data_IF_076325231502
#
_entry.id   IF_076325231502
#
_cell.length_a   1.000
_cell.length_b   1.000
_cell.length_c   1.000
_cell.angle_alpha   90.00
_cell.angle_beta   90.00
_cell.angle_gamma   90.00
#
_symmetry.space_group_name_H-M   'P 1'
#
loop_
_entity.id
_entity.type
_entity.pdbx_description
1 polymer ?
#
# COMPACT_ATOMS: atom_id res chain seq x y z
N UNK A 1 30.88 21.83 46.77
CA UNK A 1 30.71 20.19 46.85
C UNK A 1 29.10 20.54 46.08
N UNK A 2 29.78 21.11 45.13
CA UNK A 2 29.08 20.07 43.79
C UNK A 2 28.24 18.85 43.85
N UNK A 3 27.69 18.66 44.38
CA UNK A 3 26.95 17.38 44.56
C UNK A 3 25.61 16.82 44.19
N UNK A 4 24.47 18.22 43.82
CA UNK A 4 23.29 18.04 43.59
C UNK A 4 23.09 18.16 41.42
N UNK A 5 24.17 18.03 40.75
CA UNK A 5 24.08 18.34 38.99
C UNK A 5 23.82 16.44 38.56
N UNK A 6 23.86 15.72 39.16
CA UNK A 6 24.02 14.27 38.38
C UNK A 6 22.14 13.47 38.82
N UNK A 7 21.27 13.84 39.24
CA UNK A 7 19.96 13.47 39.20
C UNK A 7 19.10 13.99 37.91
N UNK A 8 19.32 14.71 37.70
CA UNK A 8 18.12 14.83 36.73
C UNK A 8 18.09 14.43 35.27
N UNK A 9 19.26 13.61 35.32
CA UNK A 9 19.68 13.24 33.38
C UNK A 9 19.27 11.80 33.58
N UNK A 10 18.56 11.18 34.34
CA UNK A 10 18.04 10.22 34.10
C UNK A 10 16.70 9.75 33.65
N UNK A 11 15.83 11.09 33.72
CA UNK A 11 14.39 11.06 32.77
C UNK A 11 14.17 11.12 31.68
N UNK A 12 15.22 11.30 30.84
CA UNK A 12 14.66 11.85 29.42
C UNK A 12 15.28 10.33 28.72
N UNK A 13 15.10 9.03 28.63
CA UNK A 13 14.95 7.95 27.83
C UNK A 13 13.52 7.72 27.59
N UNK A 14 12.67 8.80 26.80
CA UNK A 14 11.97 7.65 26.58
C UNK A 14 11.95 7.69 24.87
N UNK A 15 11.54 6.41 24.84
CA UNK A 15 11.21 5.35 23.76
C UNK A 15 11.00 6.04 22.62
N UNK A 16 12.43 6.26 21.69
CA UNK A 16 11.72 5.92 20.17
C UNK A 16 11.66 4.30 19.82
N UNK A 17 9.87 4.17 20.33
CA UNK A 17 10.03 3.00 19.86
C UNK A 17 9.54 3.59 17.95
N UNK A 18 10.70 3.01 16.84
CA UNK A 18 10.80 3.15 15.79
C UNK A 18 9.47 2.07 15.76
N UNK A 19 8.49 1.82 15.50
CA UNK A 19 7.47 1.09 14.86
C UNK A 19 7.94 0.59 14.01
N UNK A 20 8.64 -1.17 14.34
CA UNK A 20 9.16 -1.88 12.54
C UNK A 20 7.68 -1.97 12.06
N UNK A 21 7.82 -1.11 11.06
CA UNK A 21 6.60 -1.30 10.06
C UNK A 21 6.92 -2.35 9.29
N UNK A 22 5.77 -3.41 9.95
CA UNK A 22 5.97 -4.69 8.86
C UNK A 22 5.96 -4.81 7.57
N UNK A 23 7.30 -5.67 7.07
CA UNK A 23 8.41 -4.09 5.98
C UNK A 23 7.22 -4.94 4.70
N UNK A 24 6.29 -5.69 4.87
CA UNK A 24 5.29 -5.97 3.80
C UNK A 24 4.14 -5.41 3.62
N UNK A 25 3.67 -4.91 4.92
CA UNK A 25 2.56 -3.67 5.26
C UNK A 25 2.79 -2.57 4.20
N UNK A 26 3.91 -1.97 3.59
CA UNK A 26 4.32 -0.67 3.18
C UNK A 26 4.00 -1.36 1.50
N UNK A 27 3.67 -2.04 0.97
CA UNK A 27 3.21 -2.89 -0.26
C UNK A 27 1.30 -2.91 -0.44
N UNK A 28 1.05 -3.03 0.88
CA UNK A 28 -0.45 -3.44 0.98
C UNK A 28 -0.96 -1.91 0.64
N UNK A 29 -2.12 -2.23 -0.16
CA UNK A 29 -2.91 -1.07 -0.49
C UNK A 29 -3.78 -1.46 -2.15
N UNK A 30 -4.58 -0.45 -2.59
CA UNK A 30 -5.11 -0.82 -3.73
C UNK A 30 -4.39 -0.03 -4.82
N UNK A 31 -4.15 -0.59 -5.90
CA UNK A 31 -3.38 -0.62 -7.00
C UNK A 31 -4.46 -0.14 -8.38
N UNK A 32 -4.34 1.39 -8.93
CA UNK A 32 -5.44 1.49 -9.89
C UNK A 32 -4.43 1.18 -11.39
N UNK A 33 -5.05 0.48 -12.42
CA UNK A 33 -4.28 0.11 -13.45
C UNK A 33 -4.35 1.49 -14.50
N UNK A 34 -3.82 1.90 -15.54
CA UNK A 34 -3.82 2.72 -16.79
C UNK A 34 -5.26 1.51 -17.46
N UNK A 35 -5.92 3.04 -18.28
CA UNK A 35 -6.99 2.74 -18.66
C UNK A 35 -6.72 1.57 -20.36
N UNK A 36 -6.83 0.54 -21.23
CA UNK A 36 -6.44 -0.70 -21.54
C UNK A 36 -5.49 -1.48 -21.18
N UNK A 37 -5.71 -1.53 -19.84
CA UNK A 37 -5.14 -3.02 -18.91
C UNK A 37 -6.02 -3.74 -19.12
N UNK A 38 -5.35 -5.34 -18.99
CA UNK A 38 -6.66 -6.35 -18.87
C UNK A 38 -7.68 -6.00 -17.60
N UNK A 39 -6.64 -5.63 -16.96
CA UNK A 39 -7.02 -5.69 -14.92
C UNK A 39 -7.53 -4.14 -14.74
N UNK A 40 -8.09 -3.88 -14.19
CA UNK A 40 -8.34 -2.47 -14.19
C UNK A 40 -7.69 -2.38 -12.67
N UNK A 41 -7.55 -2.66 -11.69
CA UNK A 41 -7.86 -2.53 -10.03
C UNK A 41 -7.10 -4.07 -9.35
N UNK A 42 -6.31 -3.92 -8.81
CA UNK A 42 -5.74 -4.76 -7.88
C UNK A 42 -5.76 -4.64 -6.61
N UNK A 43 -5.88 -5.40 -5.64
CA UNK A 43 -5.97 -5.15 -4.10
C UNK A 43 -4.51 -5.55 -3.59
N UNK A 44 -3.75 -5.47 -2.92
CA UNK A 44 -2.38 -6.27 -2.34
C UNK A 44 -3.21 -6.26 -0.66
N UNK A 45 -2.66 -7.55 -0.79
CA UNK A 45 -3.04 -7.58 0.81
C UNK A 45 -1.69 -8.42 1.87
N UNK A 46 -1.94 -8.75 2.93
CA UNK A 46 -1.13 -9.31 3.89
C UNK A 46 -1.63 -10.83 4.45
N UNK A 47 -1.57 -11.71 3.72
CA UNK A 47 -2.29 -13.43 4.20
C UNK A 47 -1.28 -14.46 4.65
N UNK A 48 -1.55 -14.29 5.32
CA UNK A 48 -0.69 -15.78 6.32
C UNK A 48 1.04 -15.11 6.08
N UNK A 49 1.09 -14.46 6.42
CA UNK A 49 2.73 -13.85 6.48
C UNK A 49 3.37 -13.30 5.02
N UNK A 50 2.42 -13.71 4.29
CA UNK A 50 3.11 -14.17 2.86
C UNK A 50 2.03 -12.26 2.16
N UNK A 51 2.67 -12.06 1.12
CA UNK A 51 1.65 -11.21 -0.28
C UNK A 51 0.71 -11.50 -0.77
N UNK A 52 -0.43 -11.44 -1.17
CA UNK A 52 -1.69 -11.90 -1.80
C UNK A 52 -2.06 -10.63 -2.50
N UNK A 53 -1.89 -10.74 -4.25
CA UNK A 53 -2.94 -9.95 -4.65
C UNK A 53 -4.29 -10.46 -5.46
N UNK A 54 -5.36 -9.73 -4.76
CA UNK A 54 -6.36 -10.25 -5.42
C UNK A 54 -6.92 -8.56 -6.56
N UNK A 55 -7.30 -9.47 -8.03
CA UNK A 55 -7.54 -8.28 -8.86
C UNK A 55 -9.19 -9.33 -9.60
N UNK A 56 -9.45 -8.27 -10.31
CA UNK A 56 -10.74 -8.75 -10.81
C UNK A 56 -11.23 -10.28 -11.71
N UNK A 57 -9.77 -10.50 -11.85
CA UNK A 57 -9.30 -12.13 -13.13
C UNK A 57 -8.92 -13.06 -11.60
N UNK A 58 -8.82 -12.71 -10.86
CA UNK A 58 -8.45 -13.59 -9.77
C UNK A 58 -7.46 -13.14 -8.72
N UNK A 59 -7.18 -13.94 -7.68
CA UNK A 59 -6.26 -13.60 -6.67
C UNK A 59 -5.01 -14.74 -6.52
N UNK A 60 -3.53 -14.45 -6.54
CA UNK A 60 -2.32 -15.24 -6.05
C UNK A 60 -1.66 -15.11 -4.89
N UNK A 61 -1.15 -15.60 -4.23
CA UNK A 61 -0.11 -15.60 -3.34
C UNK A 61 0.83 -15.00 -4.39
N UNK A 62 2.14 -14.25 -3.14
CA UNK A 62 3.30 -13.27 -3.70
C UNK A 62 4.30 -14.48 -3.07
N UNK A 63 5.01 -14.62 -4.20
CA UNK A 63 6.86 -14.81 -3.73
C UNK A 63 7.67 -13.76 -3.75
N UNK A 64 8.45 -13.85 -2.67
CA UNK A 64 9.78 -12.73 -2.95
C UNK A 64 10.72 -13.21 -3.74
N UNK A 65 11.15 -12.89 -4.46
CA UNK A 65 11.98 -13.30 -5.42
C UNK A 65 13.34 -11.81 -4.99
N UNK A 66 13.62 -10.90 -5.05
CA UNK A 66 14.26 -9.92 -4.59
C UNK A 66 13.75 -8.36 -3.68
N UNK A 67 14.01 -7.73 -3.63
CA UNK A 67 13.89 -6.34 -3.23
C UNK A 67 12.67 -5.61 -3.82
N UNK A 68 11.78 -5.69 -3.55
CA UNK A 68 10.85 -4.72 -4.32
C UNK A 68 10.37 -5.82 -5.88
N UNK A 69 10.67 -7.11 -5.49
CA UNK A 69 10.32 -8.16 -6.85
C UNK A 69 9.89 -9.52 -5.95
N UNK A 70 8.54 -9.51 -6.28
CA UNK A 70 7.44 -10.07 -6.46
C UNK A 70 7.12 -11.36 -7.46
N UNK A 71 6.68 -12.92 -6.93
CA UNK A 71 6.61 -13.66 -8.27
C UNK A 71 5.06 -13.56 -7.87
N UNK A 72 4.51 -13.75 -9.03
CA UNK A 72 2.68 -13.81 -8.90
C UNK A 72 2.93 -15.15 -9.51
N UNK A 73 2.17 -16.43 -8.60
CA UNK A 73 2.45 -18.17 -8.72
C UNK A 73 1.44 -18.31 -9.14
N UNK A 74 0.34 -17.88 -9.66
CA UNK A 74 -0.55 -18.84 -10.36
C UNK A 74 -0.62 -18.06 -11.43
N UNK A 75 0.20 -16.86 -11.87
CA UNK A 75 0.35 -16.14 -13.56
C UNK A 75 1.09 -16.33 -13.93
N UNK A 76 2.46 -16.99 -13.33
CA UNK A 76 4.43 -16.99 -13.78
C UNK A 76 4.38 -15.30 -14.01
N UNK A 77 3.72 -14.66 -13.44
CA UNK A 77 4.03 -12.83 -13.42
C UNK A 77 5.37 -12.57 -12.49
N UNK A 78 5.82 -11.70 -12.80
CA UNK A 78 6.69 -10.80 -12.15
C UNK A 78 6.01 -9.07 -11.67
N UNK A 79 5.87 -8.77 -10.19
CA UNK A 79 5.73 -7.92 -10.22
C UNK A 79 6.89 -6.95 -9.07
N UNK A 80 7.06 -5.85 -9.79
CA UNK A 80 8.49 -4.97 -9.46
C UNK A 80 7.37 -3.67 -8.98
N UNK A 81 7.17 -3.61 -7.32
CA UNK A 81 7.30 -1.80 -6.70
C UNK A 81 7.93 -0.73 -7.10
N UNK A 82 7.52 0.07 -7.66
CA UNK A 82 7.86 1.09 -7.86
C UNK A 82 8.04 2.39 -6.51
N UNK A 83 9.69 2.78 -6.10
CA UNK A 83 9.35 3.87 -5.11
C UNK A 83 9.70 5.05 -5.73
N UNK A 84 9.18 6.02 -4.92
CA UNK A 84 9.20 7.49 -5.09
C UNK A 84 10.56 7.78 -4.56
N UNK A 85 11.26 9.25 -4.39
CA UNK A 85 12.59 9.71 -3.66
C UNK A 85 12.28 9.75 -2.07
N UNK A 86 11.05 9.47 -1.66
CA UNK A 86 10.83 9.44 -0.25
C UNK A 86 10.90 7.53 0.57
N UNK A 87 10.98 7.10 -0.87
CA UNK A 87 11.50 5.41 -0.33
C UNK A 87 9.56 4.92 0.07
N UNK A 88 9.07 5.41 -0.73
CA UNK A 88 7.76 5.26 -0.17
C UNK A 88 7.23 4.43 -1.52
N UNK A 89 6.49 3.33 -1.43
CA UNK A 89 5.74 2.26 -2.50
C UNK A 89 5.05 3.33 -3.05
N UNK A 90 4.73 3.88 -4.45
CA UNK A 90 3.86 4.44 -5.48
C UNK A 90 3.29 3.87 -6.27
N UNK A 91 3.84 2.57 -6.64
CA UNK A 91 3.15 2.02 -8.03
C UNK A 91 3.79 0.64 -7.82
N UNK A 92 3.20 -0.51 -9.09
CA UNK A 92 3.42 -1.76 -9.32
C UNK A 92 3.64 -1.78 -10.83
N UNK A 93 4.57 -2.57 -11.46
CA UNK A 93 4.91 -2.80 -12.66
C UNK A 93 4.51 -4.27 -12.53
N UNK A 94 3.87 -4.82 -13.27
CA UNK A 94 3.53 -6.51 -13.58
C UNK A 94 3.76 -6.72 -15.03
N UNK A 95 4.32 -7.80 -15.09
CA UNK A 95 4.79 -8.75 -16.33
C UNK A 95 4.47 -9.80 -16.32
N UNK A 96 3.50 -10.32 -17.11
CA UNK A 96 3.10 -11.40 -17.61
C UNK A 96 3.14 -11.57 -18.97
N UNK A 97 3.34 -13.32 -19.53
CA UNK A 97 3.44 -13.27 -20.99
C UNK A 97 3.51 -12.15 -21.92
N UNK A 98 4.94 -11.25 -21.23
CA UNK A 98 5.91 -10.63 -22.14
C UNK A 98 4.70 -8.98 -22.33
N UNK A 99 3.80 -8.85 -21.69
CA UNK A 99 2.62 -7.84 -21.18
C UNK A 99 3.24 -6.74 -20.35
N UNK A 100 3.71 -5.69 -19.71
CA UNK A 100 3.74 -5.20 -19.38
C UNK A 100 2.47 -4.02 -18.90
N UNK A 101 2.10 -4.41 -17.80
CA UNK A 101 1.18 -3.03 -16.83
C UNK A 101 1.72 -2.31 -16.01
N UNK A 102 1.19 -1.04 -15.94
CA UNK A 102 1.64 -0.24 -14.51
C UNK A 102 0.43 0.08 -13.78
N UNK A 103 0.73 -0.23 -12.57
CA UNK A 103 -0.98 0.41 -11.54
C UNK A 103 -0.04 1.51 -10.74
N UNK A 104 -0.69 2.37 -10.42
CA UNK A 104 -0.60 3.53 -9.51
C UNK A 104 -1.39 2.91 -8.13
N UNK A 105 -0.70 3.05 -7.09
CA UNK A 105 -0.96 3.20 -5.27
C UNK A 105 -2.04 4.13 -5.40
N UNK A 106 -2.84 3.47 -4.63
CA UNK A 106 -4.00 4.76 -4.59
C UNK A 106 -3.60 4.96 -2.88
N UNK A 107 -3.82 6.02 -2.57
CA UNK A 107 -3.83 6.54 -1.41
C UNK A 107 -5.18 6.28 -0.95
N UNK A 108 -5.06 5.90 0.38
CA UNK A 108 -6.61 5.58 0.88
C UNK A 108 -7.10 7.21 1.31
N UNK A 109 -6.32 8.00 1.29
CA UNK A 109 -6.09 9.27 1.41
C UNK A 109 -6.77 10.13 0.48
N UNK A 110 -6.88 10.02 -0.49
CA UNK A 110 -7.36 10.65 -1.85
C UNK A 110 -8.49 10.00 -1.82
N UNK A 111 -9.35 8.80 -1.55
CA UNK A 111 -10.29 8.64 -1.74
C UNK A 111 -11.63 8.41 -0.73
N UNK A 112 -11.33 10.22 -0.01
CA UNK A 112 -12.43 11.07 0.83
C UNK A 112 -12.61 12.12 0.11
N UNK A 113 -12.27 12.39 -0.86
CA UNK A 113 -12.23 13.66 -1.99
C UNK A 113 -13.83 13.45 -2.73
N UNK A 114 -13.48 12.01 -3.37
CA UNK A 114 -14.62 12.02 -4.23
C UNK A 114 -15.99 11.96 -3.51
N UNK A 115 -15.92 11.29 -2.01
CA UNK A 115 -17.28 10.94 -1.14
C UNK A 115 -18.09 12.34 -0.96
N UNK A 116 -17.69 13.43 -0.66
CA UNK A 116 -18.64 14.15 0.00
C UNK A 116 -18.90 15.79 -1.03
N UNK A 117 -19.26 14.89 -2.54
CA UNK A 117 -20.24 15.99 -3.40
C UNK A 117 -21.65 15.28 -3.63
N UNK A 118 -21.93 14.77 -2.67
CA UNK A 118 -23.73 14.92 -2.95
C UNK A 118 -24.32 15.51 -2.03
N UNK A 119 -24.47 16.75 -1.54
CA UNK A 119 -25.30 17.41 -0.81
C UNK A 119 -26.63 18.16 -1.60
N UNK A 120 -27.67 17.79 -1.20
CA UNK A 120 -28.74 18.32 -1.64
C UNK A 120 -29.71 17.81 -2.75
N UNK A 121 -30.85 17.05 -2.99
CA UNK A 121 -32.10 17.49 -3.17
C UNK A 121 -33.13 16.05 -2.71
N UNK A 122 -33.75 16.07 -1.37
CA UNK A 122 -35.05 15.25 -1.52
C UNK A 122 -35.94 16.15 -0.65
N UNK A 123 -36.34 16.97 -1.16
CA UNK A 123 -37.66 17.85 -0.51
C UNK A 123 -38.45 17.18 -1.34
N UNK A 124 -39.36 15.91 -0.93
CA UNK A 124 -40.36 15.46 -1.41
C UNK A 124 -41.38 16.45 -0.84
N UNK A 125 -42.28 16.83 -1.88
CA UNK A 125 -43.59 17.41 -1.94
C UNK A 125 -44.67 16.56 -0.49
N UNK A 126 -44.98 16.96 0.61
CA UNK A 126 -46.48 17.48 0.97
C UNK A 126 -47.46 17.70 0.71
N UNK A 127 -47.85 17.27 -0.22
CA UNK A 127 -49.42 17.46 -0.56
C UNK A 127 -50.37 17.07 0.55
#
# INVERSE_FOLDING_TARGET
MKKFLFSTILLLTVYIASAQVDSLQEYTGKYKFAEGSPVTQAVISVQNGLLYVEAEVGGSPMTKISADVFSVDAYDGVATFVRNTDKKVTGVKVEVDGMVMEGTKQDPAKLQECFVFRNEVFSFSRN
#
